data_IF_107079290093
#
_entry.id   IF_107079290093
#
_cell.length_a   1.000
_cell.length_b   1.000
_cell.length_c   1.000
_cell.angle_alpha   90.00
_cell.angle_beta   90.00
_cell.angle_gamma   90.00
#
_symmetry.space_group_name_H-M   'P 1'
#
loop_
_entity.id
_entity.type
_entity.pdbx_description
1 polymer ?
#
# COMPACT_ATOMS: atom_id res chain seq x y z
N UNK A 1 18.14 -16.94 0.92
CA UNK A 1 18.63 -15.76 0.61
C UNK A 1 17.40 -14.80 0.53
N UNK A 2 17.31 -13.33 0.86
CA UNK A 2 16.59 -12.63 0.74
C UNK A 2 17.64 -11.64 -0.29
N UNK A 3 16.32 -10.99 -1.33
CA UNK A 3 17.54 -9.59 -1.87
C UNK A 3 16.97 -8.45 -1.26
N UNK A 4 17.79 -7.90 -1.68
CA UNK A 4 18.00 -6.67 -0.75
C UNK A 4 17.34 -5.50 -1.90
N UNK A 5 15.85 -4.86 -1.08
CA UNK A 5 15.49 -4.00 -1.96
C UNK A 5 15.67 -2.55 -2.25
N UNK A 6 15.43 -1.76 -3.05
CA UNK A 6 15.47 -0.42 -3.18
C UNK A 6 15.00 0.75 -1.71
N UNK A 7 15.74 1.48 -1.65
CA UNK A 7 15.24 2.53 -0.33
C UNK A 7 15.13 3.57 -1.37
N UNK A 8 14.07 4.13 -0.69
CA UNK A 8 13.73 5.61 -1.31
C UNK A 8 13.60 6.33 0.04
N UNK A 9 14.11 7.92 0.23
CA UNK A 9 14.01 8.92 1.25
C UNK A 9 13.30 10.40 0.81
N UNK A 10 11.91 10.35 1.03
CA UNK A 10 11.64 11.49 0.60
C UNK A 10 11.50 12.34 2.10
N UNK A 11 12.27 13.64 1.17
CA UNK A 11 11.60 14.77 2.15
C UNK A 11 10.80 15.62 1.33
N UNK A 12 9.27 16.16 2.79
CA UNK A 12 8.37 16.97 2.40
C UNK A 12 8.49 18.25 3.12
N UNK A 13 7.73 18.97 2.24
CA UNK A 13 7.54 20.57 2.45
C UNK A 13 7.16 20.48 3.97
N UNK A 14 8.04 21.62 4.96
CA UNK A 14 7.10 22.08 5.99
C UNK A 14 5.78 22.17 6.45
N UNK A 15 5.51 21.71 7.37
CA UNK A 15 4.07 21.82 7.91
C UNK A 15 3.59 22.23 8.62
N UNK A 16 4.38 23.71 8.36
CA UNK A 16 4.04 25.28 9.57
C UNK A 16 3.12 25.69 9.11
N UNK A 17 2.13 25.24 7.62
CA UNK A 17 0.62 26.11 7.47
C UNK A 17 -0.41 25.53 8.12
N UNK A 18 0.11 24.15 8.03
CA UNK A 18 -0.99 23.01 9.05
C UNK A 18 -0.63 23.47 10.59
N UNK A 19 -0.14 23.71 11.13
CA UNK A 19 0.41 24.08 12.65
C UNK A 19 -0.51 25.13 12.74
N UNK A 20 -0.80 26.36 11.62
CA UNK A 20 -1.14 27.55 11.93
C UNK A 20 -2.81 26.99 12.20
N UNK A 21 -3.34 26.14 10.84
CA UNK A 21 -4.62 26.07 11.28
C UNK A 21 -4.87 24.98 12.14
N UNK A 22 -4.39 24.21 12.74
CA UNK A 22 -4.44 23.47 14.34
C UNK A 22 -4.50 24.22 15.50
N UNK A 23 -4.36 25.77 15.31
CA UNK A 23 -4.54 26.32 16.43
C UNK A 23 -5.60 27.04 16.60
N UNK A 24 -6.72 26.42 15.59
CA UNK A 24 -7.92 26.92 15.79
C UNK A 24 -8.99 25.97 16.23
N UNK A 25 -8.08 25.11 16.27
CA UNK A 25 -8.65 23.56 17.18
C UNK A 25 -8.88 24.18 18.55
N UNK A 26 -10.07 24.18 19.33
CA UNK A 26 -9.96 23.95 20.87
C UNK A 26 -9.76 23.01 21.53
N UNK A 27 -10.59 21.28 20.77
CA UNK A 27 -10.18 20.42 21.12
C UNK A 27 -8.98 19.65 21.43
N UNK A 28 -7.86 19.42 22.24
CA UNK A 28 -6.75 19.25 22.29
C UNK A 28 -6.78 17.57 21.55
N UNK A 29 -7.75 16.55 21.84
CA UNK A 29 -8.00 15.31 21.14
C UNK A 29 -7.95 15.94 19.51
N UNK A 30 -9.06 16.35 18.96
CA UNK A 30 -9.26 16.83 17.70
C UNK A 30 -8.18 17.61 16.87
N UNK A 31 -7.25 18.33 17.71
CA UNK A 31 -6.17 18.70 16.83
C UNK A 31 -5.02 17.60 16.77
N UNK A 32 -4.79 16.61 17.89
CA UNK A 32 -3.44 15.65 17.10
C UNK A 32 -4.55 14.97 16.44
N UNK A 33 -5.71 14.46 16.36
CA UNK A 33 -6.53 13.60 15.58
C UNK A 33 -6.35 14.22 13.94
N UNK A 34 -6.72 15.49 13.89
CA UNK A 34 -6.28 16.41 12.96
C UNK A 34 -5.15 16.49 11.84
N UNK A 35 -3.80 16.71 13.44
CA UNK A 35 -2.37 16.20 13.01
C UNK A 35 -1.74 15.12 12.24
N UNK A 36 -2.78 14.02 13.02
CA UNK A 36 -2.36 12.81 12.79
C UNK A 36 -2.69 12.59 11.48
N UNK A 37 -3.73 12.47 11.19
CA UNK A 37 -4.37 12.81 9.74
C UNK A 37 -3.99 13.54 8.59
N UNK A 38 -3.19 14.37 8.68
CA UNK A 38 -2.42 15.65 8.21
C UNK A 38 -1.37 14.42 7.34
N UNK A 39 -0.34 14.03 8.48
CA UNK A 39 0.81 13.32 8.39
C UNK A 39 0.84 12.21 7.55
N UNK A 40 -0.32 11.19 7.71
CA UNK A 40 -0.77 10.01 7.38
C UNK A 40 -1.00 10.12 6.08
N UNK A 41 -1.69 11.35 5.41
CA UNK A 41 -2.35 11.62 3.99
C UNK A 41 -0.86 12.17 3.17
N UNK A 42 0.43 12.99 4.03
CA UNK A 42 1.53 12.99 3.63
C UNK A 42 2.49 12.06 2.78
N UNK A 43 2.62 11.10 4.57
CA UNK A 43 2.68 9.62 3.69
C UNK A 43 2.05 8.92 2.78
N UNK A 44 1.23 8.96 2.75
CA UNK A 44 0.72 7.97 1.51
C UNK A 44 0.78 8.60 0.16
N UNK A 45 0.84 9.62 0.13
CA UNK A 45 0.64 10.54 -0.97
C UNK A 45 2.46 10.70 -1.66
N UNK A 46 3.10 10.78 -0.50
CA UNK A 46 4.71 10.70 -0.88
C UNK A 46 5.16 9.20 -0.76
N UNK A 47 4.50 8.61 -0.81
CA UNK A 47 5.05 7.28 -0.90
C UNK A 47 5.78 6.83 -2.10
N UNK A 48 6.77 6.11 -2.39
CA UNK A 48 7.63 5.92 -3.47
C UNK A 48 6.65 4.50 -4.08
N UNK A 49 5.58 4.36 -4.88
CA UNK A 49 5.06 3.35 -5.59
C UNK A 49 6.15 2.41 -6.85
N UNK A 50 6.48 0.66 -6.40
CA UNK A 50 7.07 0.52 -7.24
C UNK A 50 6.37 -0.47 -8.32
N UNK A 51 6.78 -1.12 -9.27
CA UNK A 51 6.22 -1.55 -10.06
C UNK A 51 5.49 -2.93 -9.41
N UNK A 52 5.88 -3.32 -8.25
CA UNK A 52 5.26 -4.60 -7.40
C UNK A 52 3.95 -4.34 -6.88
N UNK A 53 3.76 -2.49 -6.93
CA UNK A 53 2.69 -2.02 -5.94
C UNK A 53 1.62 -2.64 -7.16
N UNK A 54 1.91 -2.10 -8.03
CA UNK A 54 1.19 -2.14 -9.23
C UNK A 54 0.55 -2.98 -9.90
N UNK A 55 1.70 -3.93 -10.05
CA UNK A 55 1.00 -5.60 -10.23
C UNK A 55 0.12 -6.05 -9.20
N UNK A 56 0.20 -6.17 -7.93
CA UNK A 56 -0.48 -6.56 -7.04
C UNK A 56 -1.44 -5.99 -6.91
N UNK A 57 -2.23 -4.75 -7.29
CA UNK A 57 -2.91 -3.76 -7.77
C UNK A 57 -3.97 -4.48 -8.67
N UNK A 58 -3.48 -4.70 -9.63
CA UNK A 58 -3.96 -5.34 -10.99
C UNK A 58 -4.65 -6.26 -11.21
N UNK A 59 -3.46 -7.26 -10.27
CA UNK A 59 -3.36 -8.77 -10.25
C UNK A 59 -4.84 -8.70 -8.48
N UNK A 60 -4.95 -7.97 -7.68
CA UNK A 60 -6.12 -8.21 -6.84
C UNK A 60 -7.26 -8.06 -7.06
N UNK A 61 -7.52 -6.58 -7.78
CA UNK A 61 -8.51 -6.03 -8.78
C UNK A 61 -8.86 -6.58 -10.30
N UNK A 62 -8.30 -8.01 -10.50
CA UNK A 62 -8.89 -8.87 -11.96
C UNK A 62 -8.81 -7.70 -12.87
N UNK A 63 -7.77 -6.53 -12.78
CA UNK A 63 -7.53 -5.51 -13.74
C UNK A 63 -6.31 -5.50 -14.59
N UNK A 64 -5.88 -3.96 -15.36
CA UNK A 64 -4.80 -3.60 -15.48
C UNK A 64 -4.63 -2.00 -16.20
N UNK A 65 -5.41 -1.62 -14.94
CA UNK A 65 -5.32 -0.04 -14.73
C UNK A 65 -3.64 0.26 -14.67
N UNK A 66 -2.73 -0.28 -14.12
CA UNK A 66 -1.20 0.64 -13.74
C UNK A 66 -0.44 -0.28 -15.28
N UNK A 67 -0.98 -1.16 -15.82
CA UNK A 67 -0.53 -1.88 -17.26
C UNK A 67 0.71 -0.90 -18.00
N UNK A 68 0.83 0.89 -17.63
CA UNK A 68 2.07 1.40 -18.10
C UNK A 68 3.38 1.49 -17.50
N UNK A 69 2.55 1.13 -15.62
CA UNK A 69 3.84 1.13 -14.67
C UNK A 69 5.36 0.07 -15.05
N UNK A 70 4.68 -0.99 -15.14
CA UNK A 70 5.24 -2.13 -15.22
C UNK A 70 5.33 -3.03 -16.79
N UNK A 71 6.34 -3.49 -17.23
CA UNK A 71 6.15 -4.60 -18.17
C UNK A 71 5.35 -6.05 -17.92
N UNK A 72 5.54 -6.82 -19.27
CA UNK A 72 4.75 -8.21 -19.47
C UNK A 72 5.29 -8.89 -18.25
N UNK A 73 6.90 -8.99 -18.50
CA UNK A 73 8.17 -10.08 -18.10
C UNK A 73 7.94 -9.53 -16.47
N UNK A 74 8.53 -8.52 -16.00
CA UNK A 74 7.37 -8.04 -14.61
C UNK A 74 6.56 -8.76 -13.71
N UNK A 75 5.19 -8.62 -14.63
CA UNK A 75 4.08 -9.24 -14.01
C UNK A 75 4.06 -11.00 -14.16
N UNK A 76 4.62 -12.10 -14.89
CA UNK A 76 5.35 -12.81 -14.97
C UNK A 76 6.13 -13.61 -14.12
N UNK A 77 7.12 -12.86 -13.92
CA UNK A 77 7.82 -13.07 -12.64
C UNK A 77 7.44 -12.66 -11.03
N UNK A 78 6.62 -11.66 -10.91
CA UNK A 78 5.98 -11.52 -9.83
C UNK A 78 4.73 -12.21 -9.36
N UNK A 79 4.25 -12.55 -10.81
CA UNK A 79 2.76 -13.74 -10.12
C UNK A 79 3.40 -14.78 -9.87
N UNK A 80 5.28 -15.66 -10.24
CA UNK A 80 5.50 -16.70 -9.81
C UNK A 80 6.05 -16.45 -8.61
N UNK A 81 6.99 -15.25 -8.32
CA UNK A 81 6.89 -14.80 -6.97
C UNK A 81 5.82 -15.21 -5.71
N UNK A 82 4.91 -14.51 -5.50
CA UNK A 82 3.47 -15.01 -5.41
C UNK A 82 2.96 -16.13 -5.13
N UNK A 83 2.85 -17.20 -6.08
CA UNK A 83 2.72 -18.56 -6.04
C UNK A 83 3.70 -19.17 -5.30
N UNK A 84 5.24 -19.17 -5.33
CA UNK A 84 5.90 -19.60 -4.36
C UNK A 84 5.76 -19.05 -3.15
N UNK A 85 5.40 -18.01 -2.79
CA UNK A 85 5.05 -17.30 -1.27
C UNK A 85 4.00 -18.38 -0.29
N UNK A 86 3.08 -18.43 -1.49
CA UNK A 86 1.91 -19.35 -1.39
C UNK A 86 2.09 -20.29 -0.79
N UNK A 87 3.23 -21.21 -1.59
CA UNK A 87 3.59 -22.38 -1.55
C UNK A 87 4.48 -22.28 -0.44
N UNK A 88 5.29 -21.75 0.32
CA UNK A 88 5.66 -22.06 1.53
C UNK A 88 4.86 -22.18 2.95
N UNK A 89 3.87 -21.08 2.81
CA UNK A 89 2.59 -21.10 3.34
C UNK A 89 2.48 -22.25 3.61
N UNK A 90 1.81 -22.96 2.80
CA UNK A 90 1.29 -24.16 2.46
C UNK A 90 1.92 -24.88 3.15
N UNK A 91 3.17 -24.96 3.34
CA UNK A 91 4.21 -26.16 3.55
C UNK A 91 4.03 -25.74 5.49
N UNK A 92 4.12 -24.53 5.45
CA UNK A 92 4.33 -24.89 7.45
C UNK A 92 2.91 -24.56 8.28
N UNK A 93 1.48 -24.38 7.09
CA UNK A 93 0.20 -24.47 7.85
C UNK A 93 -0.02 -25.15 8.69
N UNK A 94 0.46 -26.83 8.46
CA UNK A 94 0.00 -27.52 9.76
C UNK A 94 0.34 -27.55 10.90
N UNK A 95 1.84 -26.55 11.06
CA UNK A 95 2.52 -26.33 11.82
C UNK A 95 1.70 -25.09 12.87
N UNK A 96 1.31 -24.33 11.97
CA UNK A 96 1.10 -22.75 12.20
C UNK A 96 -0.78 -23.19 12.61
N UNK A 97 -0.73 -24.05 12.76
CA UNK A 97 -2.66 -24.63 12.75
C UNK A 97 -3.72 -23.90 12.24
N UNK A 98 -3.52 -23.41 10.91
CA UNK A 98 -3.87 -22.24 9.64
C UNK A 98 -4.83 -23.49 9.50
N UNK A 99 -6.29 -23.24 8.62
CA UNK A 99 -7.22 -24.02 8.30
C UNK A 99 -7.03 -24.59 6.35
N UNK A 100 -7.38 -25.39 6.51
CA UNK A 100 -6.87 -26.29 5.67
C UNK A 100 -7.98 -25.45 3.95
N UNK A 101 -9.44 -25.36 3.92
CA UNK A 101 -10.16 -25.34 2.97
C UNK A 101 -9.70 -23.91 2.55
N UNK A 102 -9.85 -23.20 1.69
CA UNK A 102 -9.69 -21.61 0.88
C UNK A 102 -8.39 -21.13 0.96
N UNK A 103 -7.10 -21.75 2.48
CA UNK A 103 -5.73 -20.97 3.04
C UNK A 103 -5.01 -20.60 1.56
N UNK A 104 -5.27 -21.25 0.52
CA UNK A 104 -4.45 -20.89 -0.66
C UNK A 104 -4.72 -19.38 -1.44
N UNK A 105 -6.03 -19.51 -1.34
CA UNK A 105 -6.80 -18.50 -1.81
C UNK A 105 -6.37 -17.40 -0.85
N UNK A 106 -6.93 -17.29 0.22
CA UNK A 106 -6.80 -16.44 1.52
C UNK A 106 -5.24 -16.12 1.66
N UNK A 107 -4.24 -16.62 1.39
CA UNK A 107 -2.51 -16.53 1.36
C UNK A 107 -2.27 -15.56 0.16
N UNK A 108 -3.03 -15.87 -0.86
CA UNK A 108 -2.46 -15.52 -1.97
C UNK A 108 -3.02 -14.09 -1.70
N UNK A 109 -4.78 -13.95 -1.38
CA UNK A 109 -5.19 -12.15 -1.29
C UNK A 109 -4.20 -11.45 -0.17
N UNK A 110 -3.80 -11.59 0.88
CA UNK A 110 -3.50 -11.24 1.74
C UNK A 110 -2.04 -10.71 1.67
N UNK A 111 -1.50 -11.63 0.52
CA UNK A 111 -0.27 -11.03 0.20
C UNK A 111 -0.39 -10.18 -0.56
N UNK A 112 -1.25 -10.12 -1.80
CA UNK A 112 -1.77 -9.13 -2.91
C UNK A 112 -2.07 -7.33 -2.04
N UNK A 113 -3.02 -8.13 -0.89
CA UNK A 113 -2.86 -7.06 -0.36
C UNK A 113 -1.77 -6.17 0.43
N UNK A 114 -1.07 -6.67 0.70
CA UNK A 114 0.06 -5.86 1.32
C UNK A 114 1.08 -5.39 0.53
N UNK A 115 0.69 -5.49 -0.97
CA UNK A 115 2.02 -5.16 -1.52
C UNK A 115 0.78 -4.01 -2.27
N UNK A 116 -0.60 -4.04 -2.95
CA UNK A 116 -1.37 -3.29 -3.10
C UNK A 116 -2.25 -2.06 -2.56
N UNK A 117 -1.88 -2.32 -1.27
CA UNK A 117 -2.43 -1.21 -0.20
C UNK A 117 -1.59 0.44 -0.33
N UNK A 118 -0.34 0.34 -0.63
CA UNK A 118 0.17 1.28 -0.79
C UNK A 118 -0.01 2.29 -1.97
N UNK A 119 -0.76 1.42 -3.16
CA UNK A 119 -1.39 1.90 -4.48
C UNK A 119 -3.29 2.63 -4.00
N UNK A 120 -3.55 2.12 -3.16
CA UNK A 120 -4.87 2.10 -2.60
C UNK A 120 -4.72 3.37 -1.91
N UNK A 121 -3.46 3.68 -1.11
CA UNK A 121 -3.75 4.38 0.27
C UNK A 121 -3.42 5.72 -0.61
N UNK A 122 -2.58 5.90 -1.82
CA UNK A 122 -2.09 6.62 -2.82
C UNK A 122 -3.08 7.39 -3.47
N UNK A 123 -4.24 6.77 -3.90
CA UNK A 123 -5.04 6.97 -4.65
C UNK A 123 -6.27 7.82 -3.84
N UNK A 124 -6.47 7.12 -2.84
CA UNK A 124 -7.01 8.09 -1.81
C UNK A 124 -6.89 9.60 -1.45
N UNK A 125 -5.57 9.12 -1.01
CA UNK A 125 -4.98 10.41 -0.64
C UNK A 125 -4.50 11.74 -1.78
N UNK A 126 -4.49 11.28 -3.15
CA UNK A 126 -4.67 12.11 -4.23
C UNK A 126 -6.09 12.35 -4.61
N UNK A 127 -7.12 11.69 -4.25
CA UNK A 127 -8.48 12.00 -4.73
C UNK A 127 -9.40 13.23 -3.76
N UNK A 128 -8.70 13.30 -2.60
CA UNK A 128 -9.68 14.28 -1.46
C UNK A 128 -8.80 15.71 -1.88
N UNK A 129 -7.91 15.75 -2.74
CA UNK A 129 -7.37 16.89 -3.11
C UNK A 129 -8.86 17.61 -4.43
N UNK A 130 -9.17 16.75 -5.22
CA UNK A 130 -10.25 16.80 -6.45
C UNK A 130 -11.31 17.13 -5.77
N UNK A 131 -12.02 17.13 -4.63
CA UNK A 131 -13.01 17.37 -3.82
C UNK A 131 -13.19 18.58 -3.23
N UNK A 132 -11.94 19.20 -3.13
CA UNK A 132 -11.66 20.84 -2.04
C UNK A 132 -11.77 21.78 -3.54
N UNK A 133 -11.81 21.10 -4.37
CA UNK A 133 -11.43 22.71 -5.62
C UNK A 133 -13.03 22.84 -5.89
N UNK A 134 -14.08 22.02 -5.49
CA UNK A 134 -15.22 22.30 -6.18
C UNK A 134 -16.55 22.90 -4.63
#
# INVERSE_FOLDING_TARGET
KGHKGKVNITVCPPITEKIHDLKKIDNKNDKIKELAAHIDREMHKHFKLWPTNFMAYDLLHGGREFSNEYNPIQRIVFRRYMTQAVLKLVVIRKKLKLPREGFQKMAREVLLQMYAFPVQNWKEATAEKEQSIF
#
